data_IF_618102757477
#
_entry.id   IF_618102757477
#
_cell.length_a   1.000
_cell.length_b   1.000
_cell.length_c   1.000
_cell.angle_alpha   90.00
_cell.angle_beta   90.00
_cell.angle_gamma   90.00
#
_symmetry.space_group_name_H-M   'P 1'
#
loop_
_entity.id
_entity.type
_entity.pdbx_description
1 polymer ?
#
# COMPACT_ATOMS: atom_id res chain seq x y z
N UNK A 1 0.96 32.41 2.83
CA UNK A 1 2.49 32.08 3.74
C UNK A 1 2.83 30.98 3.15
N UNK A 2 4.73 30.74 2.38
CA UNK A 2 5.40 29.57 2.40
C UNK A 2 6.00 28.78 3.11
N UNK A 3 5.39 27.82 3.57
CA UNK A 3 6.06 26.34 4.36
C UNK A 3 6.61 25.79 3.84
N UNK A 4 7.91 26.27 4.03
CA UNK A 4 8.99 25.14 4.00
C UNK A 4 8.77 24.01 5.18
N UNK A 5 8.79 22.97 4.82
CA UNK A 5 8.90 22.17 5.33
C UNK A 5 10.21 21.50 5.52
N UNK A 6 11.27 21.38 7.03
CA UNK A 6 12.54 20.52 7.26
C UNK A 6 12.64 19.71 6.37
N UNK A 7 13.81 19.47 5.76
CA UNK A 7 14.38 18.73 4.73
C UNK A 7 14.15 17.23 5.81
N UNK A 8 14.39 17.16 7.15
CA UNK A 8 14.12 15.46 7.46
C UNK A 8 13.10 15.15 7.48
N UNK A 9 11.54 15.82 7.26
CA UNK A 9 10.62 15.64 7.41
C UNK A 9 10.49 14.16 5.88
N UNK A 10 11.38 14.61 4.77
CA UNK A 10 11.32 13.64 4.01
C UNK A 10 11.93 12.52 4.11
N UNK A 11 12.85 12.47 5.36
CA UNK A 11 13.31 11.26 5.24
C UNK A 11 12.22 9.70 6.20
N UNK A 12 10.83 10.54 6.67
CA UNK A 12 9.74 9.85 6.77
C UNK A 12 9.12 8.64 5.61
N UNK A 13 8.69 9.40 4.72
CA UNK A 13 8.50 8.20 3.84
C UNK A 13 8.89 7.62 3.13
N UNK A 14 10.57 7.71 2.58
CA UNK A 14 11.64 6.79 2.47
C UNK A 14 11.54 5.46 3.54
N UNK A 15 11.79 6.10 5.12
CA UNK A 15 12.31 4.74 6.27
C UNK A 15 11.09 4.25 6.15
N UNK A 16 9.82 4.77 5.95
CA UNK A 16 8.69 4.07 5.64
C UNK A 16 8.48 3.03 4.72
N UNK A 17 8.90 3.23 3.27
CA UNK A 17 8.84 2.73 2.41
C UNK A 17 10.03 1.38 2.46
N UNK A 18 11.45 1.65 2.78
CA UNK A 18 12.39 1.18 3.44
C UNK A 18 12.08 -0.38 4.11
N UNK A 19 11.06 0.36 5.67
CA UNK A 19 10.25 -0.72 6.34
C UNK A 19 9.22 -1.86 5.95
N UNK A 20 8.59 -1.19 4.57
CA UNK A 20 7.46 -1.71 3.85
C UNK A 20 8.27 -2.69 2.90
N UNK A 21 9.68 -2.63 2.68
CA UNK A 21 10.16 -3.56 1.67
C UNK A 21 10.99 -4.85 2.35
N UNK A 22 11.19 -4.56 3.52
CA UNK A 22 11.68 -5.78 4.56
C UNK A 22 10.37 -6.44 4.96
N UNK A 23 9.40 -5.29 5.32
CA UNK A 23 7.87 -6.36 5.43
C UNK A 23 7.75 -7.22 3.99
N UNK A 24 7.29 -6.75 3.01
CA UNK A 24 7.46 -7.47 1.87
C UNK A 24 8.44 -8.63 1.99
N UNK A 25 9.72 -8.91 2.05
CA UNK A 25 10.93 -9.50 1.65
C UNK A 25 10.12 -10.81 3.25
N UNK A 26 10.18 -10.37 4.06
CA UNK A 26 9.40 -11.14 5.35
C UNK A 26 8.14 -12.33 4.77
N UNK A 27 6.86 -11.55 4.26
CA UNK A 27 6.17 -12.05 3.80
C UNK A 27 5.90 -13.10 3.03
N UNK A 28 6.99 -12.76 1.59
CA UNK A 28 7.28 -13.46 0.86
C UNK A 28 8.01 -14.66 1.14
N UNK A 29 8.85 -14.62 2.05
CA UNK A 29 9.19 -15.75 2.74
C UNK A 29 8.56 -16.51 4.06
N UNK A 30 7.53 -16.24 3.90
CA UNK A 30 6.49 -16.91 4.67
C UNK A 30 5.32 -17.21 4.18
N UNK A 31 5.38 -16.94 3.00
CA UNK A 31 3.99 -17.51 1.81
C UNK A 31 4.82 -19.07 1.70
N UNK A 32 3.27 -19.92 1.63
CA UNK A 32 3.47 -21.41 1.43
C UNK A 32 3.33 -21.56 0.07
N UNK A 33 2.67 -21.12 -0.77
CA UNK A 33 3.53 -21.05 -2.24
C UNK A 33 1.83 -21.55 -3.26
N UNK A 34 1.98 -21.83 -4.48
CA UNK A 34 0.97 -21.47 -5.53
C UNK A 34 1.52 -20.23 -6.54
N UNK A 35 1.15 -20.53 -7.66
CA UNK A 35 1.15 -19.51 -8.40
C UNK A 35 0.59 -19.46 -9.74
N UNK A 36 0.12 -18.58 -10.60
CA UNK A 36 -1.18 -18.71 -11.35
C UNK A 36 -0.75 -19.89 -12.48
N UNK A 37 0.83 -20.04 -12.78
CA UNK A 37 1.34 -20.90 -13.80
C UNK A 37 1.48 -22.18 -12.96
N UNK A 38 1.70 -22.32 -12.20
CA UNK A 38 2.15 -23.34 -11.04
C UNK A 38 1.10 -23.62 -9.53
N UNK A 39 -0.04 -23.67 -9.56
CA UNK A 39 -0.39 -23.86 -8.32
C UNK A 39 0.58 -25.13 -6.89
N UNK A 40 0.77 -25.67 -7.55
CA UNK A 40 1.64 -26.90 -6.64
C UNK A 40 3.09 -26.11 -6.19
N UNK A 41 3.70 -24.91 -6.82
CA UNK A 41 5.03 -24.49 -6.44
C UNK A 41 4.87 -24.28 -5.13
N UNK A 42 6.48 -24.50 -4.72
CA UNK A 42 6.55 -24.10 -3.14
C UNK A 42 6.97 -22.78 -2.81
N UNK A 43 6.64 -21.81 -1.87
CA UNK A 43 7.14 -20.65 -1.96
C UNK A 43 6.50 -19.34 -2.64
N UNK A 44 7.12 -18.47 -2.34
CA UNK A 44 6.54 -16.90 -3.02
C UNK A 44 7.47 -17.07 -4.44
N UNK A 45 6.73 -17.32 -5.49
CA UNK A 45 6.99 -17.07 -7.26
C UNK A 45 7.43 -15.55 -7.45
N UNK A 46 8.75 -14.88 -7.59
CA UNK A 46 9.20 -13.63 -7.97
C UNK A 46 8.48 -13.58 -9.21
N UNK A 47 8.46 -14.46 -10.22
CA UNK A 47 7.87 -13.96 -11.51
C UNK A 47 6.51 -13.99 -11.52
N UNK A 48 5.70 -14.86 -10.79
CA UNK A 48 4.24 -15.34 -10.88
C UNK A 48 3.30 -15.17 -9.93
N UNK A 49 3.97 -14.43 -8.73
CA UNK A 49 3.21 -13.91 -7.68
C UNK A 49 3.49 -12.45 -7.86
N UNK A 50 2.10 -11.81 -7.10
CA UNK A 50 1.75 -10.62 -7.06
C UNK A 50 1.67 -10.47 -5.59
N UNK A 51 1.92 -9.01 -5.40
CA UNK A 51 1.79 -8.61 -3.30
C UNK A 51 0.48 -9.03 -3.47
N UNK A 52 -0.90 -9.00 -3.76
CA UNK A 52 -1.78 -9.14 -3.56
C UNK A 52 -2.62 -10.55 -3.63
N UNK A 53 -2.02 -11.45 -3.53
CA UNK A 53 -1.50 -13.15 -2.97
C UNK A 53 -0.78 -13.28 -2.08
N UNK A 54 0.25 -12.37 -1.42
CA UNK A 54 0.33 -12.27 0.32
C UNK A 54 -1.15 -11.61 0.89
N UNK A 55 -1.73 -11.16 0.42
CA UNK A 55 -2.91 -10.54 1.12
C UNK A 55 -4.17 -11.81 1.99
N UNK A 56 -3.87 -12.63 0.82
CA UNK A 56 -5.18 -13.66 0.59
C UNK A 56 -5.29 -14.61 2.13
N UNK A 57 -6.31 -14.75 2.54
CA UNK A 57 -6.72 -15.61 3.43
C UNK A 57 -5.79 -17.23 3.33
N UNK A 58 -5.79 -17.69 1.84
CA UNK A 58 -5.68 -18.42 1.15
C UNK A 58 -4.48 -18.46 0.48
N UNK A 59 -3.51 -19.20 -0.05
CA UNK A 59 -2.03 -19.10 -0.42
C UNK A 59 -3.20 -19.97 -2.20
N UNK A 60 -2.20 -19.82 -3.05
CA UNK A 60 -2.94 -20.02 -4.46
C UNK A 60 -2.83 -21.93 -4.48
N UNK A 61 -1.82 -22.00 -3.61
CA UNK A 61 -1.90 -23.82 -3.37
C UNK A 61 -3.16 -24.26 -2.67
N UNK A 62 -4.04 -23.58 -1.58
CA UNK A 62 -4.93 -23.73 -1.12
C UNK A 62 -4.76 -23.75 0.53
N UNK A 63 -3.51 -23.67 0.82
CA UNK A 63 -3.11 -23.79 2.06
C UNK A 63 -3.67 -22.14 2.77
N UNK A 64 -3.66 -22.46 4.15
CA UNK A 64 -3.50 -21.21 4.71
C UNK A 64 -2.35 -20.39 4.96
N UNK A 65 -2.42 -19.45 4.98
CA UNK A 65 -1.40 -17.90 4.58
C UNK A 65 -0.96 -17.47 5.37
N UNK A 66 -0.07 -17.80 6.30
CA UNK A 66 0.89 -17.26 7.93
C UNK A 66 1.42 -15.79 7.02
N UNK A 67 1.75 -15.67 5.79
CA UNK A 67 1.77 -14.33 5.47
C UNK A 67 1.26 -13.03 5.44
N UNK A 68 0.12 -13.42 5.73
CA UNK A 68 -1.60 -11.96 5.45
C UNK A 68 -0.69 -10.95 6.23
N UNK A 69 -1.12 -11.97 7.78
CA UNK A 69 -0.75 -10.48 8.68
C UNK A 69 0.53 -9.32 8.62
N UNK A 70 1.62 -9.94 8.14
CA UNK A 70 2.89 -9.30 7.46
C UNK A 70 2.16 -8.46 7.03
N UNK A 71 2.18 -8.91 5.71
CA UNK A 71 1.49 -8.27 4.02
C UNK A 71 0.73 -7.54 4.54
N UNK A 72 -0.11 -7.23 5.57
CA UNK A 72 -1.53 -6.33 5.89
C UNK A 72 -0.34 -4.88 6.59
N UNK A 73 0.54 -5.38 7.68
CA UNK A 73 1.53 -4.94 8.27
C UNK A 73 1.57 -3.51 7.23
N UNK A 74 2.74 -4.37 6.37
CA UNK A 74 3.29 -3.68 5.23
C UNK A 74 2.47 -2.49 4.74
N UNK A 75 1.22 -3.27 3.77
CA UNK A 75 0.34 -2.22 3.24
C UNK A 75 0.11 -1.16 4.19
N UNK A 76 -0.20 -0.77 5.59
CA UNK A 76 0.11 -0.36 6.56
C UNK A 76 0.76 0.76 6.65
N UNK A 77 1.89 -0.09 6.63
CA UNK A 77 3.03 1.50 6.49
C UNK A 77 3.60 1.73 5.38
N UNK A 78 3.22 0.95 4.02
CA UNK A 78 2.94 1.60 2.69
C UNK A 78 2.07 2.52 2.62
N UNK A 79 0.87 2.90 3.03
CA UNK A 79 -0.02 3.92 2.95
C UNK A 79 0.26 5.20 3.65
N UNK A 80 0.72 4.47 4.78
CA UNK A 80 1.00 5.75 5.72
C UNK A 80 2.16 6.98 5.10
N UNK A 81 3.26 5.75 4.94
CA UNK A 81 4.17 6.54 3.83
C UNK A 81 3.91 7.40 2.75
N UNK A 82 3.10 6.90 1.70
CA UNK A 82 2.39 7.96 0.85
C UNK A 82 1.48 8.84 1.43
N UNK A 83 1.04 8.87 2.37
CA UNK A 83 0.19 10.06 2.66
C UNK A 83 0.74 10.82 3.18
N UNK A 84 1.81 10.59 3.89
CA UNK A 84 2.72 11.72 4.16
C UNK A 84 3.43 12.13 3.30
N UNK A 85 3.63 11.33 2.46
CA UNK A 85 4.46 11.89 1.07
C UNK A 85 3.48 13.00 -0.03
N UNK A 86 2.46 12.51 -0.11
CA UNK A 86 1.27 13.18 -0.83
C UNK A 86 1.31 15.06 -0.02
N UNK A 87 1.69 14.69 1.29
CA UNK A 87 1.18 15.84 1.98
C UNK A 87 2.22 16.88 1.72
N UNK A 88 3.63 16.79 1.80
CA UNK A 88 4.47 17.26 1.63
C UNK A 88 5.28 17.35 0.04
N UNK A 89 4.30 16.63 -0.79
CA UNK A 89 4.67 17.00 -1.95
C UNK A 89 4.47 18.37 -2.23
N UNK A 90 3.39 19.22 -1.95
CA UNK A 90 3.36 20.72 -2.85
C UNK A 90 3.90 21.03 -2.20
N UNK A 91 4.90 21.53 -1.18
CA UNK A 91 5.65 22.45 -0.63
C UNK A 91 6.96 22.53 -1.14
N UNK A 92 7.58 20.66 -1.07
CA UNK A 92 8.65 20.76 -2.05
C UNK A 92 8.93 21.11 -3.81
N UNK A 93 7.79 20.87 -4.48
CA UNK A 93 7.85 21.54 -5.85
C UNK A 93 7.07 22.53 -6.04
N UNK A 94 6.61 23.53 -4.76
CA UNK A 94 6.24 25.01 -4.78
C UNK A 94 4.87 25.22 -5.43
N UNK A 95 4.25 23.94 -5.41
CA UNK A 95 2.95 23.78 -6.18
C UNK A 95 1.52 25.17 -6.03
N UNK A 96 1.03 25.67 -6.62
CA UNK A 96 0.17 26.63 -6.45
C UNK A 96 -1.28 26.49 -5.65
N UNK A 97 -1.74 27.38 -4.62
CA UNK A 97 -2.15 27.10 -3.56
C UNK A 97 -3.54 25.89 -3.77
N UNK A 98 -4.11 26.08 -4.90
CA UNK A 98 -5.64 25.14 -5.71
C UNK A 98 -4.87 24.20 -5.58
N UNK A 99 -3.78 23.69 -6.57
CA UNK A 99 -3.24 22.72 -6.78
C UNK A 99 -2.60 21.94 -5.52
N UNK A 100 -1.77 22.22 -4.60
CA UNK A 100 -1.10 22.19 -3.64
C UNK A 100 -2.25 21.52 -2.23
N UNK A 101 -3.47 22.27 -2.23
CA UNK A 101 -4.73 21.73 -1.49
C UNK A 101 -5.60 20.42 -2.28
N UNK A 102 -5.65 20.32 -3.42
CA UNK A 102 -5.83 18.95 -4.28
C UNK A 102 -5.34 17.93 -3.64
N UNK A 103 -3.96 18.35 -3.74
CA UNK A 103 -3.05 16.89 -3.67
C UNK A 103 -2.75 16.60 -2.12
N UNK A 104 -2.58 17.68 -1.36
CA UNK A 104 -2.78 17.55 0.60
C UNK A 104 -3.87 16.99 0.74
N UNK A 105 -5.28 16.80 0.35
CA UNK A 105 -6.60 16.15 0.37
C UNK A 105 -6.89 14.80 -0.15
N UNK A 106 -6.79 14.80 -1.51
CA UNK A 106 -7.21 14.43 -2.39
C UNK A 106 -5.82 12.46 -2.10
N UNK A 107 -4.75 12.74 -2.18
CA UNK A 107 -3.67 11.98 -1.58
C UNK A 107 -3.45 11.24 -0.69
N UNK A 108 -3.60 11.93 0.72
CA UNK A 108 -3.96 11.13 2.24
C UNK A 108 -5.45 10.37 1.94
N UNK A 109 -6.29 11.20 1.73
CA UNK A 109 -7.79 10.57 1.49
C UNK A 109 -7.60 9.22 0.76
N UNK A 110 -6.90 9.41 -0.50
CA UNK A 110 -6.73 7.72 -1.32
C UNK A 110 -6.29 6.82 -0.41
N UNK A 111 -4.79 7.38 -0.09
CA UNK A 111 -4.01 6.15 0.75
C UNK A 111 -4.69 5.55 1.88
N UNK A 112 -5.71 6.12 2.89
CA UNK A 112 -6.55 6.10 3.98
C UNK A 112 -7.70 4.92 3.09
N UNK A 113 -8.58 5.23 2.03
CA UNK A 113 -9.56 4.27 1.32
C UNK A 113 -8.58 3.09 1.19
N UNK A 114 -7.44 3.37 0.71
CA UNK A 114 -6.89 2.15 -0.13
C UNK A 114 -6.23 1.22 1.14
N UNK A 115 -6.22 1.52 2.51
CA UNK A 115 -6.06 0.14 3.57
C UNK A 115 -7.84 -0.65 4.07
N UNK A 116 -8.80 0.24 3.28
CA UNK A 116 -10.29 -0.90 3.44
C UNK A 116 -9.97 -1.48 2.18
N UNK A 117 -9.59 -1.43 1.67
CA UNK A 117 -9.33 -2.82 0.17
C UNK A 117 -9.40 -4.21 0.39
N UNK A 118 -7.96 -4.64 1.78
CA UNK A 118 -8.10 -5.41 2.13
C UNK A 118 -8.72 -5.89 3.65
N UNK A 119 -10.08 -5.32 3.49
CA UNK A 119 -10.80 -5.59 4.57
C UNK A 119 -12.28 -6.53 3.92
N UNK A 120 -13.24 -6.61 4.49
CA UNK A 120 -14.42 -6.83 4.42
C UNK A 120 -15.79 -6.06 3.70
N UNK A 121 -14.48 -4.50 4.00
CA UNK A 121 -15.11 -3.26 3.61
C UNK A 121 -14.46 -3.02 1.80
N UNK A 122 -14.41 -3.99 1.14
CA UNK A 122 -13.76 -3.96 -0.55
C UNK A 122 -14.60 -3.60 -0.84
N UNK A 123 -15.78 -4.52 -1.24
CA UNK A 123 -16.88 -4.27 -2.20
C UNK A 123 -17.62 -2.72 -1.83
N UNK A 124 -18.21 -2.59 -0.65
CA UNK A 124 -19.27 -1.40 -0.46
C UNK A 124 -17.83 -0.23 -1.04
N UNK A 125 -16.99 -0.20 -0.25
CA UNK A 125 -15.71 1.35 -0.94
C UNK A 125 -15.46 1.04 -2.24
N UNK A 126 -15.53 -0.34 -3.00
CA UNK A 126 -15.22 0.02 -4.71
C UNK A 126 -16.81 1.01 -5.14
N UNK A 127 -18.07 0.30 -4.68
CA UNK A 127 -19.20 1.19 -5.14
C UNK A 127 -18.86 2.45 -4.89
N UNK A 128 -18.95 2.76 -3.79
CA UNK A 128 -18.86 4.39 -3.19
C UNK A 128 -18.22 5.16 -3.65
N UNK A 129 -16.75 4.60 -4.42
CA UNK A 129 -16.05 5.24 -5.32
C UNK A 129 -16.16 5.92 -6.45
N UNK A 130 -16.90 4.47 -7.21
CA UNK A 130 -17.46 4.10 -8.28
C UNK A 130 -18.69 5.74 -8.32
N UNK A 131 -19.38 5.95 -7.07
CA UNK A 131 -20.46 6.66 -7.74
C UNK A 131 -20.05 8.06 -7.60
N UNK A 132 -18.67 8.39 -6.49
CA UNK A 132 -18.04 9.80 -6.21
C UNK A 132 -17.51 9.68 -7.44
N UNK A 133 -17.15 8.76 -8.57
CA UNK A 133 -16.13 9.21 -9.79
C UNK A 133 -17.04 9.79 -10.95
N UNK A 134 -18.35 9.30 -10.48
CA UNK A 134 -19.32 9.49 -11.99
C UNK A 134 -20.13 10.80 -12.14
#
# INVERSE_FOLDING_TARGET
MRWKSPAHWALLPIAGIGLFAILFLVAAGLYPGGSQHDPQAAGFSWAHNYWCHLLNDRALNGNSNPARPVALAGMFVLCSALAVFWYLLPSALDLGRWMARTVQVSGPASMTLALFIFTSYHDPLIVAASILAA
#
